data_IF_947069571444
#
_entry.id   IF_947069571444
#
_cell.length_a   1.000
_cell.length_b   1.000
_cell.length_c   1.000
_cell.angle_alpha   90.00
_cell.angle_beta   90.00
_cell.angle_gamma   90.00
#
_symmetry.space_group_name_H-M   'P 1'
#
loop_
_entity.id
_entity.type
_entity.pdbx_description
1 polymer ?
#
# COMPACT_ATOMS: atom_id res chain seq x y z
N UNK A 1 -15.99 -9.66 -5.67
CA UNK A 1 -16.12 -8.15 -6.14
C UNK A 1 -15.16 -7.22 -5.55
N UNK A 2 -14.90 -6.29 -6.31
CA UNK A 2 -13.67 -5.05 -6.07
C UNK A 2 -14.41 -4.64 -4.66
N UNK A 3 -12.89 -4.52 -4.01
CA UNK A 3 -12.91 -3.41 -2.67
C UNK A 3 -12.51 -2.34 -3.36
N UNK A 4 -13.81 -1.14 -3.44
CA UNK A 4 -13.05 0.31 -3.92
C UNK A 4 -12.98 1.33 -2.68
N UNK A 5 -11.29 1.87 -2.49
CA UNK A 5 -10.51 2.44 -1.99
C UNK A 5 -10.70 4.05 -2.24
N UNK A 6 -11.44 4.55 -1.88
CA UNK A 6 -10.79 6.01 -1.81
C UNK A 6 -10.61 6.94 -0.86
N UNK A 7 -9.49 7.41 -1.36
CA UNK A 7 -8.15 7.79 -0.73
C UNK A 7 -7.56 9.25 -1.13
N UNK A 8 -7.23 9.82 -0.32
CA UNK A 8 -6.20 10.88 -0.93
C UNK A 8 -5.03 10.62 -0.97
N UNK A 9 -4.45 10.88 -2.42
CA UNK A 9 -2.46 11.45 -2.23
C UNK A 9 -2.31 12.83 -1.62
N UNK A 10 -0.98 12.67 -0.96
CA UNK A 10 -0.56 13.38 -0.16
C UNK A 10 1.25 13.44 -0.01
N UNK A 11 1.38 14.50 -0.03
CA UNK A 11 3.20 14.41 0.68
C UNK A 11 3.35 14.30 1.62
N UNK A 12 4.60 13.02 2.16
CA UNK A 12 4.93 13.24 3.47
C UNK A 12 6.65 12.83 3.43
N UNK A 13 7.67 14.01 3.86
CA UNK A 13 8.63 14.58 3.59
C UNK A 13 9.22 14.45 2.65
N UNK A 14 8.06 15.29 1.93
CA UNK A 14 8.72 15.86 0.37
C UNK A 14 8.25 14.59 -0.94
N UNK A 15 8.23 13.51 -0.48
CA UNK A 15 7.59 12.45 -1.49
C UNK A 15 5.80 12.26 -1.70
N UNK A 16 5.43 11.89 -2.84
CA UNK A 16 3.96 11.87 -2.97
C UNK A 16 3.83 10.21 -2.67
N UNK A 17 2.71 10.13 -1.96
CA UNK A 17 1.94 8.93 -0.94
C UNK A 17 0.69 8.59 -0.88
N UNK A 18 0.54 7.29 -1.05
CA UNK A 18 -0.96 7.16 -1.08
C UNK A 18 -1.63 6.32 0.46
N UNK A 19 -2.44 6.44 0.80
CA UNK A 19 -2.94 6.04 2.16
C UNK A 19 -3.73 4.91 1.84
N UNK A 20 -3.76 3.35 2.07
CA UNK A 20 -5.28 2.70 1.87
C UNK A 20 -4.97 2.26 3.26
N UNK A 21 -6.16 1.86 3.55
CA UNK A 21 -7.07 1.85 5.00
C UNK A 21 -6.91 -0.15 5.14
N UNK A 22 -5.94 0.16 6.27
CA UNK A 22 -5.70 -1.82 6.44
C UNK A 22 -6.69 -2.46 6.51
N UNK A 23 -7.88 -1.91 6.82
CA UNK A 23 -8.76 -3.21 7.67
C UNK A 23 -9.22 -3.58 6.57
N UNK A 24 -9.55 -2.69 5.15
CA UNK A 24 -9.59 -2.90 3.92
C UNK A 24 -8.91 -4.11 2.88
N UNK A 25 -7.46 -3.78 3.45
CA UNK A 25 -6.53 -4.34 2.81
C UNK A 25 -6.40 -5.75 3.51
N UNK A 26 -7.07 -5.96 4.51
CA UNK A 26 -6.98 -7.29 5.48
C UNK A 26 -7.80 -8.47 5.24
N UNK A 27 -9.51 -7.88 4.98
CA UNK A 27 -10.37 -8.11 4.51
C UNK A 27 -9.92 -8.74 2.87
N UNK A 28 -9.30 -8.98 1.80
CA UNK A 28 -9.06 -8.88 0.97
C UNK A 28 -7.65 -10.21 0.85
N UNK A 29 -7.46 -10.28 1.74
CA UNK A 29 -6.27 -11.19 2.95
C UNK A 29 -4.98 -10.64 2.17
N UNK A 30 -4.72 -9.43 2.09
CA UNK A 30 -3.42 -8.61 2.20
C UNK A 30 -2.92 -8.34 3.91
N UNK A 31 -1.61 -8.40 4.54
CA UNK A 31 -1.43 -8.60 5.40
C UNK A 31 -0.32 -8.49 5.65
N UNK A 32 0.94 -7.40 6.66
CA UNK A 32 1.51 -6.83 7.04
C UNK A 32 2.25 -8.23 7.38
N UNK A 33 3.71 -8.16 6.45
CA UNK A 33 4.64 -9.14 6.34
C UNK A 33 4.66 -9.19 5.15
N UNK A 34 3.55 -9.37 4.14
CA UNK A 34 4.04 -9.98 2.40
C UNK A 34 4.63 -8.78 1.65
N UNK A 35 4.69 -9.72 1.01
CA UNK A 35 6.08 -8.63 -0.36
C UNK A 35 5.16 -8.56 -1.38
N UNK A 36 5.23 -7.50 -2.47
CA UNK A 36 4.58 -6.65 -2.99
C UNK A 36 5.68 -6.49 -4.47
N UNK A 37 5.36 -6.30 -6.10
CA UNK A 37 6.01 -5.42 -6.76
C UNK A 37 4.98 -4.11 -7.29
N UNK A 38 5.69 -3.40 -7.66
CA UNK A 38 4.71 -2.40 -8.14
C UNK A 38 5.10 -1.95 -10.04
N UNK A 39 4.31 -1.80 -10.58
CA UNK A 39 4.24 -1.82 -11.51
C UNK A 39 3.41 -0.71 -12.62
N UNK A 40 3.77 0.17 -13.69
CA UNK A 40 2.91 1.00 -13.93
C UNK A 40 2.32 0.43 -15.32
N UNK A 41 1.37 0.29 -15.43
CA UNK A 41 0.56 0.53 -16.37
C UNK A 41 -0.34 0.98 -17.06
N UNK A 42 0.36 1.85 -18.42
CA UNK A 42 -0.76 3.43 -18.37
C UNK A 42 -0.80 4.29 -17.79
N UNK A 43 -2.05 4.42 -17.31
CA UNK A 43 -2.36 5.92 -16.40
C UNK A 43 -2.39 4.97 -14.43
N UNK A 44 -2.44 3.94 -14.69
CA UNK A 44 -2.67 2.73 -13.46
C UNK A 44 -1.27 2.47 -12.83
N UNK A 45 -1.15 2.40 -11.51
CA UNK A 45 -0.90 1.91 -10.98
C UNK A 45 -1.29 0.68 -10.18
N UNK A 46 -0.12 -0.61 -10.37
CA UNK A 46 -0.59 -1.65 -10.11
C UNK A 46 0.06 -2.29 -8.65
N UNK A 47 -0.06 -2.58 -7.93
CA UNK A 47 0.28 -3.63 -7.01
C UNK A 47 0.40 -5.13 -6.86
N UNK A 48 1.16 -5.38 -7.05
CA UNK A 48 0.85 -7.18 -7.02
C UNK A 48 1.70 -7.78 -5.80
N UNK A 49 0.66 -8.80 -5.16
CA UNK A 49 1.57 -9.41 -3.98
C UNK A 49 2.40 -10.95 -4.33
N UNK A 50 3.55 -10.62 -4.07
CA UNK A 50 4.50 -11.51 -4.62
C UNK A 50 5.47 -12.25 -3.57
N UNK A 51 5.79 -13.18 -3.27
CA UNK A 51 5.90 -13.51 -2.32
C UNK A 51 7.98 -12.91 -2.45
N UNK A 52 8.34 -12.69 -3.26
CA UNK A 52 9.86 -12.39 -3.38
C UNK A 52 9.82 -11.08 -4.10
N UNK A 53 8.29 -9.89 -4.08
CA UNK A 53 8.47 -8.87 -4.39
C UNK A 53 9.40 -7.79 -3.96
N UNK A 54 9.56 -6.98 -4.64
CA UNK A 54 10.97 -5.65 -3.98
C UNK A 54 10.64 -5.12 -2.83
N UNK A 55 8.73 -5.09 -2.71
CA UNK A 55 8.42 -3.80 -1.30
C UNK A 55 7.67 -4.81 -0.57
N UNK A 56 7.66 -4.29 0.77
CA UNK A 56 6.97 -5.07 1.77
C UNK A 56 6.09 -4.16 2.45
N UNK A 57 4.66 -5.10 2.72
CA UNK A 57 3.64 -4.75 3.68
C UNK A 57 3.88 -4.24 4.97
N UNK A 58 4.00 -2.76 5.41
CA UNK A 58 4.34 -2.31 6.35
C UNK A 58 3.14 -2.49 7.54
N UNK A 59 3.70 -2.46 8.76
CA UNK A 59 2.62 -2.90 9.95
C UNK A 59 2.60 -1.29 10.38
N UNK A 60 1.25 -0.58 10.59
CA UNK A 60 0.97 0.48 11.49
C UNK A 60 1.01 -0.23 13.03
N UNK A 61 2.24 0.57 13.66
CA UNK A 61 2.37 0.68 15.48
C UNK A 61 0.80 1.17 15.59
N UNK A 62 -0.07 0.98 16.47
CA UNK A 62 -1.27 1.56 17.11
C UNK A 62 -0.54 3.45 17.47
N UNK A 63 -0.40 4.43 17.28
CA UNK A 63 -0.13 5.40 17.91
C UNK A 63 0.75 6.26 16.85
N UNK A 64 1.12 5.80 15.63
CA UNK A 64 2.11 6.13 14.75
C UNK A 64 1.39 6.96 13.41
N UNK A 65 1.78 8.34 13.15
CA UNK A 65 1.44 8.91 12.19
C UNK A 65 2.22 8.26 10.93
N UNK A 66 2.12 6.88 10.38
CA UNK A 66 2.40 7.08 8.84
C UNK A 66 3.20 6.32 8.37
N UNK A 67 3.17 5.46 8.08
CA UNK A 67 4.37 4.77 6.49
C UNK A 67 3.53 3.70 5.90
N UNK A 68 3.09 3.62 4.28
CA UNK A 68 3.29 2.55 3.60
C UNK A 68 4.70 2.97 2.58
N UNK A 69 6.23 2.38 2.67
CA UNK A 69 7.02 2.61 2.19
C UNK A 69 6.92 3.23 0.77
N UNK A 70 8.12 3.80 0.52
CA UNK A 70 8.60 4.71 -0.84
C UNK A 70 8.27 4.52 -2.07
N UNK A 71 7.81 4.61 -2.99
CA UNK A 71 8.43 4.79 -4.19
C UNK A 71 9.26 5.58 -4.65
#
# INVERSE_FOLDING_TARGET
>A
MPTIVNTKVSLNKGRKRVWIEGEKLRREGIEAGQYYDLTVEGEQLVLTINDFGARKVSRRKKGASSILSSI
#
